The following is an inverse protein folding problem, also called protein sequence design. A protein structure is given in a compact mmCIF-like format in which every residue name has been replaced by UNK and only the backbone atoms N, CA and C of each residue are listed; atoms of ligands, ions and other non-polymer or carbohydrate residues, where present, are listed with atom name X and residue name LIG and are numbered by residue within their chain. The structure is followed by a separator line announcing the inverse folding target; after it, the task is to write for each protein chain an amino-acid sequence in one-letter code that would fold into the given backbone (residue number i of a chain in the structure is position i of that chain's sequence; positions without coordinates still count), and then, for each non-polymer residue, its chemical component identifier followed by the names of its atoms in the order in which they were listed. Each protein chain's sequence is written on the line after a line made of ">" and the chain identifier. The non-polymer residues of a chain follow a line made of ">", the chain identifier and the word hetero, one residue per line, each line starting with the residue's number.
data_IF_798687266061
#
_entry.id   IF_798687266061
#
_cell.length_a   1.000
_cell.length_b   1.000
_cell.length_c   1.000
_cell.angle_alpha   90.00
_cell.angle_beta   90.00
_cell.angle_gamma   90.00
#
_symmetry.space_group_name_H-M   'P 1'
#
loop_
_entity.id
_entity.type
_entity.pdbx_description
1 polymer ?
#
# COMPACT_ATOMS: atom_id res chain seq x y z
N UNK A 1 -45.09 -51.13 -53.00
CA UNK A 1 -44.20 -51.10 -51.45
C UNK A 1 -42.64 -51.57 -52.15
N UNK A 2 -41.90 -50.60 -51.64
CA UNK A 2 -40.42 -50.69 -52.31
C UNK A 2 -39.68 -50.02 -51.64
N UNK A 3 -39.26 -50.78 -50.24
CA UNK A 3 -38.31 -50.20 -49.35
C UNK A 3 -37.17 -49.51 -50.04
N UNK A 4 -36.50 -48.25 -50.20
CA UNK A 4 -35.25 -48.07 -50.55
C UNK A 4 -34.24 -47.77 -48.89
N UNK A 5 -33.08 -48.34 -49.06
CA UNK A 5 -32.38 -48.32 -47.65
C UNK A 5 -31.86 -46.84 -47.55
N UNK A 6 -32.34 -46.06 -46.16
CA UNK A 6 -30.99 -44.44 -46.46
C UNK A 6 -30.35 -44.90 -46.06
N UNK A 7 -28.92 -44.82 -46.38
CA UNK A 7 -27.67 -44.96 -45.89
C UNK A 7 -27.55 -43.74 -45.51
N UNK A 8 -27.43 -44.05 -43.81
CA UNK A 8 -26.92 -43.27 -42.40
C UNK A 8 -25.78 -43.16 -42.54
N UNK A 9 -24.80 -42.12 -43.16
CA UNK A 9 -23.47 -41.87 -42.54
C UNK A 9 -23.22 -41.52 -41.63
N UNK A 10 -22.72 -42.43 -40.25
CA UNK A 10 -22.11 -42.40 -39.21
C UNK A 10 -20.75 -42.10 -39.79
N UNK A 11 -20.85 -40.17 -39.53
CA UNK A 11 -19.63 -39.72 -39.17
C UNK A 11 -19.60 -39.87 -37.82
N UNK A 12 -18.24 -40.98 -37.41
CA UNK A 12 -18.14 -41.06 -36.09
C UNK A 12 -16.88 -39.87 -35.73
N UNK A 13 -17.40 -38.59 -35.44
CA UNK A 13 -17.07 -37.59 -34.53
C UNK A 13 -16.63 -38.08 -33.18
N UNK A 14 -15.26 -38.88 -33.24
CA UNK A 14 -14.39 -39.19 -32.06
C UNK A 14 -14.28 -37.78 -31.59
N UNK A 15 -14.99 -37.09 -30.73
CA UNK A 15 -14.60 -36.09 -29.14
C UNK A 15 -15.02 -36.85 -28.36
N UNK A 16 -13.89 -37.37 -27.88
CA UNK A 16 -13.44 -37.56 -26.10
C UNK A 16 -13.21 -36.23 -25.86
N UNK A 17 -14.84 -35.97 -24.73
CA UNK A 17 -14.97 -34.68 -24.55
C UNK A 17 -14.64 -35.52 -23.28
N UNK A 18 -13.18 -34.90 -23.18
CA UNK A 18 -12.11 -35.45 -21.88
C UNK A 18 -13.23 -35.76 -20.64
N UNK A 19 -12.76 -36.44 -20.18
CA UNK A 19 -13.02 -36.48 -18.81
C UNK A 19 -12.67 -35.74 -17.53
N UNK A 20 -14.02 -35.28 -17.09
CA UNK A 20 -13.85 -34.24 -16.19
C UNK A 20 -12.39 -33.75 -15.79
N UNK A 21 -12.40 -32.44 -16.37
CA UNK A 21 -11.53 -31.53 -15.86
C UNK A 21 -12.18 -31.35 -14.14
N UNK A 22 -11.09 -32.15 -13.48
CA UNK A 22 -10.78 -32.04 -11.74
C UNK A 22 -11.04 -30.54 -11.76
N UNK A 23 -12.28 -29.59 -11.44
CA UNK A 23 -11.95 -28.84 -11.12
C UNK A 23 -11.28 -28.20 -10.21
N UNK A 24 -10.11 -27.56 -10.53
CA UNK A 24 -8.99 -27.66 -9.54
C UNK A 24 -9.13 -26.42 -8.17
N UNK A 25 -8.88 -27.11 -6.92
CA UNK A 25 -10.02 -27.22 -6.34
C UNK A 25 -9.19 -25.58 -5.80
N UNK A 26 -11.16 -24.51 -5.59
CA UNK A 26 -10.80 -23.40 -5.61
C UNK A 26 -11.27 -23.47 -4.20
N UNK A 27 -10.96 -24.62 -3.31
CA UNK A 27 -11.84 -24.61 -1.95
C UNK A 27 -11.04 -23.83 -0.75
N UNK A 28 -10.11 -23.69 -1.01
CA UNK A 28 -8.59 -23.45 -0.15
C UNK A 28 -8.07 -21.48 -0.66
N UNK A 29 -9.22 -21.23 -1.79
CA UNK A 29 -8.74 -19.27 -2.37
C UNK A 29 -9.78 -19.05 -2.10
N UNK A 30 -10.34 -17.80 -1.80
CA UNK A 30 -11.79 -16.56 -1.60
C UNK A 30 -11.02 -15.08 -1.90
N UNK A 31 -11.87 -14.28 -2.46
CA UNK A 31 -12.00 -13.10 -2.22
C UNK A 31 -12.50 -12.56 -0.94
N UNK A 32 -12.16 -11.85 -0.42
CA UNK A 32 -13.13 -10.97 0.84
C UNK A 32 -13.73 -10.19 -0.06
N UNK A 33 -15.66 -10.20 0.53
CA UNK A 33 -16.45 -9.73 0.18
C UNK A 33 -16.06 -8.04 -0.11
N UNK A 34 -15.49 -7.77 1.02
CA UNK A 34 -14.69 -6.17 1.47
C UNK A 34 -14.03 -5.51 0.55
N UNK A 35 -14.02 -4.22 -0.50
CA UNK A 35 -12.79 -3.61 -0.66
C UNK A 35 -12.16 -3.03 -0.04
N UNK A 36 -10.55 -3.18 0.22
CA UNK A 36 -9.87 -2.57 0.78
C UNK A 36 -8.88 -1.67 0.30
N UNK A 37 -8.71 -0.75 1.09
CA UNK A 37 -7.11 0.00 0.70
C UNK A 37 -6.38 -0.74 0.73
N UNK A 38 -4.99 -0.10 -0.11
CA UNK A 38 -3.70 -0.65 0.58
C UNK A 38 -2.67 0.00 1.67
N UNK A 39 -3.97 1.22 2.66
CA UNK A 39 -3.37 1.59 3.92
C UNK A 39 -4.02 0.68 5.05
N UNK A 40 -4.99 -0.09 4.87
CA UNK A 40 -5.41 -1.31 5.65
C UNK A 40 -4.89 -2.35 6.14
N UNK A 41 -4.53 -3.17 7.22
CA UNK A 41 -4.32 -4.13 7.90
C UNK A 41 -4.50 -5.20 7.09
N UNK A 42 -4.45 -5.92 6.14
CA UNK A 42 -5.17 -6.81 5.12
C UNK A 42 -4.88 -8.35 6.43
N UNK A 43 -3.97 -8.30 6.92
CA UNK A 43 -4.11 -9.19 7.48
C UNK A 43 -5.11 -9.05 9.00
N UNK A 44 -5.56 -8.49 9.49
CA UNK A 44 -6.95 -7.52 10.43
C UNK A 44 -8.14 -8.01 9.52
N UNK A 45 -8.10 -7.56 8.40
CA UNK A 45 -9.18 -7.70 7.39
C UNK A 45 -9.45 -9.33 7.16
N UNK A 46 -8.97 -10.07 6.73
CA UNK A 46 -8.46 -11.70 6.06
C UNK A 46 -8.94 -12.39 7.43
N UNK A 47 -8.39 -12.06 8.63
CA UNK A 47 -8.63 -12.56 10.10
C UNK A 47 -10.00 -12.49 10.64
N UNK A 48 -10.38 -11.39 10.48
CA UNK A 48 -12.12 -10.76 10.68
C UNK A 48 -12.91 -11.53 9.86
N UNK A 49 -12.84 -11.69 8.22
CA UNK A 49 -13.93 -12.47 7.53
C UNK A 49 -13.67 -14.13 7.67
N UNK A 50 -12.56 -14.37 8.05
CA UNK A 50 -12.78 -15.88 7.35
C UNK A 50 -11.98 -16.54 8.99
N UNK A 51 -11.61 -15.36 9.38
CA UNK A 51 -11.34 -16.66 10.83
C UNK A 51 -9.57 -16.89 10.65
N UNK A 52 -9.02 -17.55 12.35
CA UNK A 52 -7.59 -17.17 12.35
C UNK A 52 -6.78 -17.79 11.58
N UNK A 53 -7.16 -18.87 10.76
CA UNK A 53 -6.35 -19.91 9.76
C UNK A 53 -6.36 -19.42 7.92
N UNK A 54 -7.08 -18.39 8.07
CA UNK A 54 -6.86 -17.54 7.08
C UNK A 54 -5.73 -16.99 6.92
N UNK A 55 -4.73 -16.85 5.25
CA UNK A 55 -3.90 -15.27 5.28
C UNK A 55 -4.11 -14.99 3.91
N UNK A 56 -3.16 -14.13 3.90
CA UNK A 56 -3.48 -13.28 2.54
C UNK A 56 -2.46 -14.16 1.63
N UNK A 57 -3.03 -14.52 0.28
CA UNK A 57 -2.85 -15.50 -0.58
C UNK A 57 -1.28 -14.82 -1.39
N UNK A 58 -0.53 -15.17 -1.13
CA UNK A 58 1.26 -15.25 -2.22
C UNK A 58 0.94 -15.44 -3.95
N UNK A 59 1.86 -14.59 -4.60
CA UNK A 59 2.00 -14.80 -5.91
C UNK A 59 2.57 -16.45 -6.01
N UNK A 60 3.13 -16.59 -5.19
CA UNK A 60 3.63 -18.00 -5.19
C UNK A 60 2.78 -18.76 -5.04
N UNK A 61 1.55 -19.11 -4.16
CA UNK A 61 0.03 -19.52 -4.50
C UNK A 61 -0.67 -19.87 -5.74
N UNK A 62 -0.35 -18.75 -6.16
CA UNK A 62 -0.85 -18.24 -7.84
C UNK A 62 0.01 -19.06 -8.84
N UNK A 63 0.86 -19.35 -8.95
CA UNK A 63 1.98 -20.09 -9.81
C UNK A 63 1.99 -21.58 -9.56
N UNK A 64 1.03 -22.09 -8.36
CA UNK A 64 0.97 -23.04 -8.65
C UNK A 64 -0.30 -23.82 -8.83
N UNK A 65 -1.27 -23.39 -9.61
CA UNK A 65 -2.47 -23.11 -10.34
C UNK A 65 -2.14 -23.99 -11.74
N UNK A 66 -2.29 -25.30 -12.27
CA UNK A 66 -1.99 -26.12 -13.39
C UNK A 66 -3.41 -25.64 -14.07
N UNK A 67 -4.75 -25.41 -13.77
CA UNK A 67 -5.42 -24.83 -14.71
C UNK A 67 -6.43 -23.45 -13.99
N UNK A 68 -5.45 -22.81 -14.63
CA UNK A 68 -5.92 -21.43 -14.67
C UNK A 68 -7.18 -20.86 -14.86
N UNK A 69 -7.44 -21.48 -16.16
CA UNK A 69 -8.84 -21.25 -16.84
C UNK A 69 -9.93 -22.03 -15.97
N UNK A 70 -9.71 -22.82 -15.40
CA UNK A 70 -10.85 -23.76 -14.25
C UNK A 70 -11.08 -23.13 -13.09
N UNK A 71 -10.04 -22.81 -12.68
CA UNK A 71 -9.64 -22.05 -11.40
C UNK A 71 -10.30 -20.55 -11.07
N UNK A 72 -10.22 -20.05 -12.22
CA UNK A 72 -10.60 -18.17 -12.75
C UNK A 72 -12.33 -19.05 -12.69
N UNK A 73 -12.75 -19.70 -13.46
CA UNK A 73 -13.96 -19.74 -13.42
C UNK A 73 -15.10 -20.41 -11.96
N UNK A 74 -14.18 -21.36 -10.91
CA UNK A 74 -14.32 -21.71 -9.73
C UNK A 74 -14.23 -20.51 -9.10
N UNK A 75 -13.73 -19.90 -9.23
CA UNK A 75 -13.60 -18.41 -7.91
C UNK A 75 -14.61 -17.30 -8.50
N UNK A 76 -15.00 -17.25 -9.70
CA UNK A 76 -16.26 -16.69 -10.68
C UNK A 76 -15.51 -15.05 -10.87
N UNK A 77 -14.15 -15.20 -11.45
CA UNK A 77 -13.78 -13.99 -12.35
C UNK A 77 -14.10 -13.12 -13.42
N UNK A 78 -14.39 -12.20 -13.65
CA UNK A 78 -14.82 -11.63 -14.58
C UNK A 78 -13.40 -10.61 -15.34
N UNK A 79 -13.36 -10.63 -16.40
CA UNK A 79 -12.14 -10.11 -17.10
C UNK A 79 -11.97 -8.60 -17.13
N UNK A 80 -10.73 -8.32 -16.62
CA UNK A 80 -10.20 -7.23 -15.69
C UNK A 80 -10.32 -7.21 -14.69
N UNK A 81 -10.50 -7.83 -13.71
CA UNK A 81 -11.14 -7.84 -11.98
C UNK A 81 -9.89 -8.14 -11.45
N UNK A 82 -9.32 -7.36 -10.34
CA UNK A 82 -8.34 -7.38 -9.67
C UNK A 82 -8.31 -7.38 -8.23
N UNK A 83 -6.96 -8.13 -7.95
CA UNK A 83 -7.27 -8.10 -6.40
C UNK A 83 -5.75 -8.41 -6.26
N UNK A 84 -6.06 -7.86 -4.44
CA UNK A 84 -4.65 -7.88 -3.97
C UNK A 84 -4.28 -9.45 -3.59
N UNK A 85 -2.21 -9.03 -3.35
CA UNK A 85 -1.82 -10.42 -2.93
C UNK A 85 -0.35 -10.07 -2.35
N UNK A 86 0.19 -10.99 -1.17
CA UNK A 86 1.35 -11.00 -1.08
C UNK A 86 2.59 -11.07 -2.86
N UNK A 87 3.59 -10.55 -2.10
CA UNK A 87 4.99 -11.44 -3.07
C UNK A 87 5.86 -11.56 -2.15
N UNK A 88 6.45 -12.88 -2.06
CA UNK A 88 7.22 -13.66 -1.31
C UNK A 88 6.78 -13.28 0.37
N UNK A 89 5.97 -13.18 0.22
CA UNK A 89 5.14 -12.56 1.67
C UNK A 89 5.69 -10.72 2.02
N UNK A 90 5.47 -10.23 1.55
CA UNK A 90 5.62 -9.12 1.21
C UNK A 90 4.11 -8.30 0.50
N UNK A 91 3.56 -7.41 1.51
CA UNK A 91 2.20 -6.52 0.82
C UNK A 91 2.64 -5.69 -0.21
N UNK A 92 3.66 -4.73 -0.09
CA UNK A 92 4.21 -4.07 -0.90
C UNK A 92 5.45 -4.15 -1.98
N UNK A 93 5.34 -3.57 -2.98
CA UNK A 93 6.59 -3.55 -3.92
C UNK A 93 7.26 -1.97 -3.94
N UNK A 94 8.24 -2.23 -3.56
CA UNK A 94 9.09 -0.73 -2.96
C UNK A 94 8.45 -0.05 -1.63
N UNK A 95 8.46 1.10 -1.85
CA UNK A 95 7.98 1.80 -0.71
C UNK A 95 6.19 2.06 -0.47
N UNK A 96 5.64 2.03 -1.40
CA UNK A 96 4.53 2.37 -1.42
C UNK A 96 3.92 1.65 -2.27
N UNK A 97 3.55 0.51 -3.18
CA UNK A 97 2.31 0.10 -4.33
C UNK A 97 2.51 -1.46 -3.68
N UNK A 98 1.09 -1.44 -3.32
CA UNK A 98 0.34 -2.53 -2.95
C UNK A 98 0.08 -3.65 -4.42
N UNK A 99 1.14 -4.66 -4.24
CA UNK A 99 0.70 -5.77 -5.01
C UNK A 99 -0.85 -6.11 -5.36
N UNK A 100 -0.31 -6.25 -6.60
CA UNK A 100 -2.36 -6.95 -7.08
C UNK A 100 -2.29 -7.76 -8.34
N UNK A 101 -3.19 -8.37 -8.36
CA UNK A 101 -3.10 -9.37 -9.54
C UNK A 101 -4.42 -8.95 -10.16
N UNK A 102 -3.75 -8.75 -11.59
CA UNK A 102 -5.14 -8.82 -12.85
C UNK A 102 -5.29 -9.80 -13.82
N UNK A 103 -6.58 -10.15 -13.81
CA UNK A 103 -7.12 -11.11 -14.70
C UNK A 103 -7.16 -10.92 -15.87
N UNK A 104 -6.76 -11.76 -16.88
CA UNK A 104 -7.54 -11.26 -18.40
C UNK A 104 -8.07 -12.51 -19.05
N UNK A 105 -8.84 -12.53 -19.71
CA UNK A 105 -9.82 -13.82 -19.97
C UNK A 105 -9.16 -13.76 -21.30
N UNK A 106 -8.93 -13.27 -21.95
CA UNK A 106 -8.31 -12.64 -23.19
C UNK A 106 -6.85 -12.72 -23.58
N UNK A 107 -5.92 -12.02 -22.40
CA UNK A 107 -4.40 -12.12 -22.31
C UNK A 107 -4.52 -10.72 -22.61
N UNK A 108 -5.36 -9.78 -23.11
CA UNK A 108 -5.16 -8.44 -23.18
C UNK A 108 -5.09 -7.42 -22.03
N UNK A 109 -4.15 -6.36 -22.05
CA UNK A 109 -3.81 -5.48 -20.87
C UNK A 109 -4.72 -3.95 -21.35
N UNK A 110 -4.90 -3.24 -20.45
CA UNK A 110 -5.16 -1.85 -20.50
C UNK A 110 -3.82 -1.59 -20.73
N UNK A 111 -4.18 0.04 -21.68
CA UNK A 111 -2.39 0.81 -22.22
C UNK A 111 -1.85 1.24 -21.34
N UNK A 112 -0.88 1.31 -20.92
CA UNK A 112 0.06 1.59 -19.68
C UNK A 112 -0.38 0.95 -18.66
N UNK A 113 -0.22 -0.55 -18.79
CA UNK A 113 -0.45 -1.27 -17.48
C UNK A 113 1.05 -1.86 -16.89
N UNK A 114 1.71 -1.64 -15.78
CA UNK A 114 2.58 -2.18 -15.59
C UNK A 114 2.70 -3.65 -15.27
N UNK A 115 3.27 -4.30 -15.57
CA UNK A 115 3.81 -5.79 -16.03
C UNK A 115 4.84 -5.90 -14.60
N UNK A 116 4.76 -6.54 -13.59
CA UNK A 116 5.91 -6.67 -12.50
C UNK A 116 6.09 -8.44 -13.59
N UNK A 117 5.27 -8.92 -13.13
CA UNK A 117 5.57 -10.48 -13.48
C UNK A 117 4.04 -11.07 -14.04
N UNK A 118 4.30 -12.28 -15.15
CA UNK A 118 3.09 -12.87 -15.22
C UNK A 118 3.25 -14.40 -15.34
N UNK A 119 2.34 -15.35 -15.13
CA UNK A 119 2.14 -15.91 -14.91
C UNK A 119 0.97 -16.59 -15.52
N UNK A 120 0.92 -17.61 -16.47
CA UNK A 120 0.15 -17.40 -17.43
C UNK A 120 -0.13 -16.85 -18.80
N UNK A 121 -0.78 -16.86 -19.73
CA UNK A 121 -1.02 -15.58 -20.71
C UNK A 121 -2.08 -14.78 -19.84
N UNK A 122 -3.03 -15.00 -18.39
CA UNK A 122 -4.19 -14.77 -17.93
C UNK A 122 -4.18 -13.97 -16.50
N UNK A 123 -3.12 -14.54 -15.84
CA UNK A 123 -2.48 -13.53 -14.89
C UNK A 123 -1.49 -12.94 -14.26
N UNK A 124 -1.83 -11.93 -14.17
CA UNK A 124 -0.79 -10.36 -14.31
C UNK A 124 -0.47 -10.02 -13.09
N UNK A 125 0.90 -9.78 -12.43
CA UNK A 125 1.03 -9.45 -11.65
C UNK A 125 1.36 -8.11 -11.31
N UNK A 126 1.14 -7.02 -10.18
CA UNK A 126 1.16 -5.27 -11.05
C UNK A 126 1.34 -5.00 -9.39
N UNK A 127 2.04 -3.78 -9.38
CA UNK A 127 1.56 -2.62 -8.06
C UNK A 127 1.48 -1.77 -8.19
N UNK A 128 0.43 -0.36 -7.38
CA UNK A 128 -0.29 0.55 -7.43
C UNK A 128 -0.25 1.04 -6.42
N UNK A 129 -0.44 2.01 -6.26
CA UNK A 129 -1.10 2.96 -5.03
C UNK A 129 -2.68 3.48 -5.25
N UNK A 130 -3.39 3.57 -4.01
CA UNK A 130 -4.36 4.82 -3.96
C UNK A 130 -5.45 3.59 -4.26
N UNK A 131 -5.52 2.75 -5.20
CA UNK A 131 -6.93 1.88 -5.51
C UNK A 131 -7.08 1.02 -4.46
N UNK A 132 -8.47 1.17 -4.42
CA UNK A 132 -9.40 -0.06 -3.63
C UNK A 132 -9.92 -1.79 -4.35
N UNK A 133 -9.30 -2.32 -3.60
CA UNK A 133 -9.36 -4.18 -4.17
C UNK A 133 -9.65 -5.04 -2.85
N UNK A 134 -10.41 -6.34 -3.25
CA UNK A 134 -10.43 -7.16 -2.72
C UNK A 134 -9.17 -8.00 -2.55
N UNK A 135 -9.45 -8.88 -1.43
CA UNK A 135 -8.03 -9.52 -0.84
C UNK A 135 -7.90 -10.97 -1.41
N UNK A 136 -6.83 -11.25 -2.13
CA UNK A 136 -6.93 -12.80 -2.19
C UNK A 136 -6.86 -13.71 -1.01
N UNK A 137 -7.51 -14.89 -0.61
CA UNK A 137 -7.27 -15.10 0.92
C UNK A 137 -6.99 -16.82 0.27
N UNK A 138 -6.29 -17.30 1.01
CA UNK A 138 -5.35 -18.61 1.25
C UNK A 138 -6.07 -19.38 2.58
N UNK A 139 -6.75 -20.53 2.44
CA UNK A 139 -7.11 -20.90 3.64
C UNK A 139 -6.66 -22.45 3.67
N UNK A 140 -5.56 -22.11 4.73
CA UNK A 140 -5.07 -23.60 4.97
C UNK A 140 -6.25 -24.75 5.96
N UNK A 141 -6.44 -25.44 5.06
CA UNK A 141 -7.14 -26.83 5.78
C UNK A 141 -5.65 -27.35 6.64
N UNK A 142 -4.29 -26.98 6.56
CA UNK A 142 -3.85 -27.84 7.74
C UNK A 142 -2.22 -28.13 7.24
N UNK A 143 -2.10 -27.56 5.92
CA UNK A 143 -0.56 -28.51 4.78
C UNK A 143 -0.07 -27.46 5.00
N UNK A 144 1.25 -26.27 5.56
CA UNK A 144 2.16 -25.50 5.38
C UNK A 144 3.03 -26.29 6.52
N UNK A 145 4.57 -26.79 6.08
CA UNK A 145 5.62 -27.15 6.66
C UNK A 145 6.23 -25.26 6.90
N UNK A 146 6.21 -25.02 7.95
CA UNK A 146 6.92 -23.75 8.03
C UNK A 146 8.40 -23.82 7.88
N UNK A 147 8.67 -23.50 6.86
CA UNK A 147 10.60 -23.58 6.54
C UNK A 147 11.29 -22.54 6.56
N UNK A 148 10.42 -21.00 6.38
CA UNK A 148 11.18 -20.05 6.76
C UNK A 148 11.08 -19.02 6.92
N UNK A 149 10.93 -18.86 8.14
CA UNK A 149 11.17 -18.05 9.51
C UNK A 149 12.68 -18.11 9.71
N UNK A 150 13.17 -16.49 9.51
CA UNK A 150 14.63 -16.60 9.94
C UNK A 150 14.32 -15.80 11.16
N UNK A 151 14.55 -16.47 12.31
CA UNK A 151 14.59 -16.11 13.96
C UNK A 151 16.06 -16.05 13.97
N UNK A 152 16.71 -15.01 14.04
CA UNK A 152 18.00 -14.42 14.42
C UNK A 152 18.41 -13.32 14.76
N UNK A 153 17.83 -13.17 16.27
CA UNK A 153 18.73 -12.41 17.44
C UNK A 153 17.79 -12.93 18.33
N UNK A 154 18.38 -13.69 19.48
CA UNK A 154 19.22 -13.86 20.19
C UNK A 154 19.54 -13.64 21.61
N UNK A 155 19.80 -14.84 22.66
CA UNK A 155 19.35 -15.06 23.91
C UNK A 155 19.54 -14.22 25.10
N UNK A 156 18.87 -13.58 25.54
CA UNK A 156 18.45 -13.44 26.72
C UNK A 156 20.18 -14.01 28.29
N UNK A 157 20.00 -12.64 28.79
CA UNK A 157 19.89 -13.36 30.09
C UNK A 157 19.51 -12.12 30.77
N UNK A 158 18.51 -13.17 31.59
CA UNK A 158 17.09 -12.53 32.75
C UNK A 158 17.56 -10.96 33.45
N UNK A 159 17.27 -10.16 33.68
CA UNK A 159 16.83 -9.00 34.24
C UNK A 159 15.40 -9.18 34.67
N UNK A 160 15.04 -9.31 35.90
CA UNK A 160 13.85 -9.14 36.41
C UNK A 160 13.59 -7.54 36.84
N UNK A 161 12.15 -7.37 35.80
CA UNK A 161 11.60 -6.39 37.14
C UNK A 161 10.26 -6.11 36.26
N UNK A 162 9.32 -6.44 36.82
CA UNK A 162 8.14 -5.99 37.23
C UNK A 162 6.78 -5.05 35.79
N UNK A 163 5.45 -5.81 35.65
CA UNK A 163 5.01 -5.22 34.80
C UNK A 163 4.68 -4.03 35.57
N UNK A 164 4.36 -2.96 34.32
CA UNK A 164 3.65 -2.13 34.39
C UNK A 164 2.66 -1.78 33.27
N UNK A 165 1.87 -2.47 33.13
CA UNK A 165 0.67 -2.00 31.88
C UNK A 165 0.53 -0.50 32.73
N UNK A 166 0.48 0.42 31.12
CA UNK A 166 -0.19 1.64 31.65
C UNK A 166 0.01 1.89 30.33
N UNK A 167 -1.89 1.68 29.46
CA UNK A 167 -2.46 2.02 28.71
C UNK A 167 -2.01 2.78 27.89
N UNK A 168 -2.10 2.44 26.44
CA UNK A 168 -2.04 3.25 24.97
C UNK A 168 -3.61 4.26 25.40
N UNK A 169 -3.41 5.05 26.21
CA UNK A 169 -4.64 6.08 25.70
C UNK A 169 -4.48 7.02 24.49
N UNK A 170 -5.52 7.47 23.48
CA UNK A 170 -5.87 8.16 22.97
C UNK A 170 -5.32 9.69 22.99
N UNK A 171 -3.82 9.79 23.26
CA UNK A 171 -3.68 11.28 22.48
C UNK A 171 -3.54 11.85 21.43
N UNK A 172 -4.24 12.68 21.30
CA UNK A 172 -4.45 13.61 20.14
C UNK A 172 -3.04 14.65 19.80
N UNK A 173 -2.82 14.28 18.93
CA UNK A 173 -1.64 15.26 18.52
C UNK A 173 -1.56 16.63 18.63
N UNK A 174 -0.72 16.66 19.87
CA UNK A 174 -0.65 17.95 20.52
C UNK A 174 0.12 19.39 19.19
N UNK A 175 -0.51 19.65 18.58
CA UNK A 175 -0.26 20.59 17.45
C UNK A 175 0.93 21.92 17.74
N UNK A 176 0.57 22.01 19.07
CA UNK A 176 0.93 22.59 19.87
C UNK A 176 2.74 22.81 19.90
N UNK A 177 2.74 21.46 19.81
CA UNK A 177 4.45 21.05 20.37
C UNK A 177 5.33 21.05 18.89
N UNK A 178 4.60 21.54 17.53
CA UNK A 178 5.37 21.78 16.67
C UNK A 178 6.13 23.07 16.05
N UNK A 179 6.78 22.99 15.75
CA UNK A 179 7.61 24.41 15.61
C UNK A 179 8.36 24.32 14.35
N UNK A 180 8.81 25.82 13.37
CA UNK A 180 10.23 25.68 12.74
C UNK A 180 11.56 25.72 13.33
N UNK A 181 12.62 25.49 12.60
CA UNK A 181 13.57 25.38 12.78
C UNK A 181 14.15 26.97 12.78
N UNK A 182 14.89 27.36 13.53
CA UNK A 182 15.75 28.58 13.24
C UNK A 182 16.41 29.05 12.22
N UNK A 183 17.33 27.66 11.22
CA UNK A 183 18.15 27.72 10.32
C UNK A 183 17.49 27.58 9.32
N UNK A 184 17.81 27.83 7.79
CA UNK A 184 17.30 26.97 6.93
C UNK A 184 18.50 25.85 5.93
N UNK A 185 18.17 24.89 5.96
CA UNK A 185 18.85 24.01 5.39
C UNK A 185 18.98 23.73 4.06
N UNK A 186 19.68 23.61 3.09
CA UNK A 186 19.98 22.74 1.72
C UNK A 186 19.20 21.13 1.95
N UNK A 187 18.41 20.87 1.24
CA UNK A 187 17.86 19.45 0.72
C UNK A 187 19.01 18.51 0.49
N UNK A 188 19.93 18.81 0.24
CA UNK A 188 21.44 17.77 0.23
C UNK A 188 21.75 17.36 1.58
N UNK A 189 21.69 18.13 2.73
CA UNK A 189 21.63 18.06 4.16
C UNK A 189 20.88 16.84 4.29
N UNK A 190 21.47 16.08 5.52
CA UNK A 190 20.74 15.23 6.35
C UNK A 190 19.48 15.55 6.94
N UNK A 191 18.32 16.05 6.61
CA UNK A 191 17.66 16.94 7.60
C UNK A 191 16.66 16.49 8.50
N UNK A 192 16.79 14.98 8.77
CA UNK A 192 16.46 14.15 9.75
C UNK A 192 17.51 14.64 10.97
N UNK A 193 18.60 14.47 10.45
CA UNK A 193 20.08 14.31 11.79
C UNK A 193 20.07 16.28 12.18
N UNK A 194 19.80 17.19 11.01
CA UNK A 194 19.79 18.26 11.26
C UNK A 194 18.61 18.97 12.16
N UNK A 195 17.88 18.91 12.11
CA UNK A 195 16.31 18.95 12.52
C UNK A 195 16.67 18.40 14.25
N UNK A 196 17.11 16.87 14.47
CA UNK A 196 17.67 16.62 15.50
C UNK A 196 18.55 17.50 16.43
N UNK A 197 19.55 17.65 15.63
CA UNK A 197 21.09 18.49 16.62
C UNK A 197 20.43 19.78 16.92
N UNK A 198 19.15 20.60 16.30
CA UNK A 198 18.67 21.95 16.22
C UNK A 198 17.93 21.80 17.48
N UNK A 199 17.83 20.76 17.76
CA UNK A 199 16.36 20.66 19.22
C UNK A 199 16.79 19.57 20.35
N UNK A 200 18.32 19.58 20.62
CA UNK A 200 19.03 18.24 21.03
C UNK A 200 18.46 17.06 21.45
N UNK A 201 18.31 16.39 20.28
CA UNK A 201 17.09 15.09 19.73
C UNK A 201 16.02 14.72 20.61
N UNK A 202 15.01 15.77 20.76
CA UNK A 202 13.84 16.12 21.84
C UNK A 202 12.78 16.37 20.74
N UNK A 203 12.87 16.80 19.13
CA UNK A 203 11.92 16.82 17.57
C UNK A 203 12.53 15.83 16.78
N UNK A 204 11.43 15.68 16.18
CA UNK A 204 11.42 14.66 15.03
C UNK A 204 10.47 15.88 14.15
N UNK A 205 11.24 15.72 12.58
CA UNK A 205 10.51 16.66 11.31
C UNK A 205 8.52 15.93 10.94
N UNK A 206 8.40 17.32 11.18
CA UNK A 206 6.78 16.69 10.88
C UNK A 206 6.92 16.13 9.73
N UNK A 207 5.65 15.46 9.22
CA UNK A 207 4.86 15.04 8.10
C UNK A 207 3.57 15.86 7.89
N UNK A 208 3.06 16.11 6.33
CA UNK A 208 2.22 16.23 5.96
C UNK A 208 0.93 16.02 6.69
N UNK A 209 0.91 14.83 6.96
CA UNK A 209 -0.24 14.33 7.89
C UNK A 209 -0.53 14.97 9.07
N UNK A 210 0.67 15.22 9.60
CA UNK A 210 0.87 15.81 10.98
C UNK A 210 0.05 17.24 11.08
N UNK A 211 0.08 18.01 9.87
CA UNK A 211 -0.73 19.22 9.26
C UNK A 211 -2.06 19.05 9.28
N UNK A 212 -2.36 17.77 8.67
CA UNK A 212 -3.80 17.59 8.43
C UNK A 212 -4.65 17.12 9.46
N UNK A 213 -4.02 16.57 10.12
CA UNK A 213 -3.97 16.21 11.88
C UNK A 213 -5.07 17.67 12.20
N UNK A 214 -4.90 18.47 12.50
CA UNK A 214 -4.57 19.84 12.55
C UNK A 214 -5.98 20.12 12.86
N UNK A 215 -7.06 20.48 13.91
CA UNK A 215 -8.63 21.05 13.61
C UNK A 215 -8.71 22.24 13.03
N UNK A 216 -7.61 23.23 13.89
CA UNK A 216 -7.64 24.58 13.02
C UNK A 216 -6.56 25.20 12.68
N UNK A 217 -6.12 24.50 11.28
CA UNK A 217 -5.29 25.24 10.71
C UNK A 217 -4.72 26.39 10.58
N UNK A 218 -5.78 27.64 10.75
CA UNK A 218 -5.61 28.93 10.58
C UNK A 218 -5.22 29.70 12.32
N UNK A 219 -5.63 28.78 13.28
CA UNK A 219 -5.08 29.08 14.21
C UNK A 219 -3.82 28.81 14.25
N UNK A 220 -3.55 27.24 13.89
CA UNK A 220 -2.06 27.13 13.68
C UNK A 220 -1.37 27.54 13.40
N UNK A 221 -1.58 28.31 11.89
CA UNK A 221 -0.91 29.12 11.09
C UNK A 221 -0.36 30.41 11.26
N UNK A 222 -1.76 31.33 12.76
CA UNK A 222 -1.57 32.02 12.88
C UNK A 222 -0.14 32.69 14.00
N UNK A 223 -0.60 31.19 15.03
CA UNK A 223 0.80 30.95 16.03
C UNK A 223 1.88 30.66 15.57
N UNK A 224 2.16 29.86 14.62
CA UNK A 224 3.41 29.89 13.73
C UNK A 224 3.99 30.88 13.30
N UNK A 225 3.20 31.99 13.26
CA UNK A 225 3.81 33.36 12.38
C UNK A 225 3.82 33.43 10.92
N UNK A 226 3.39 32.40 10.19
CA UNK A 226 3.80 31.76 8.75
C UNK A 226 3.54 33.27 8.20
N UNK A 227 5.31 33.86 6.86
CA UNK A 227 4.58 34.77 6.38
C UNK A 227 4.33 34.17 4.99
N UNK A 228 3.40 35.31 4.10
CA UNK A 228 2.99 35.01 2.60
C UNK A 228 4.48 34.69 1.82
N UNK A 229 3.81 32.68 0.95
CA UNK A 229 4.71 32.47 0.20
C UNK A 229 6.14 31.69 0.93
N UNK A 230 5.82 31.80 2.39
CA UNK A 230 7.02 30.61 3.21
C UNK A 230 6.70 29.50 2.87
N UNK A 231 7.99 29.09 2.73
CA UNK A 231 8.15 27.35 3.32
C UNK A 231 9.11 26.72 3.37
N UNK A 232 9.04 26.01 3.85
CA UNK A 232 9.43 24.96 4.68
C UNK A 232 9.12 22.91 4.73
N UNK A 233 10.51 22.37 4.72
CA UNK A 233 10.47 21.03 4.67
C UNK A 233 9.36 20.32 5.73
N UNK A 234 8.69 19.00 5.13
CA UNK A 234 8.15 18.30 5.68
C UNK A 234 8.00 16.78 5.12
N UNK A 235 7.85 15.96 5.63
CA UNK A 235 7.67 15.01 5.06
C UNK A 235 6.30 14.30 4.90
N UNK A 236 6.08 13.70 3.90
CA UNK A 236 5.23 13.04 2.99
C UNK A 236 4.90 11.59 3.35
N UNK A 237 4.03 11.22 4.53
CA UNK A 237 4.11 9.88 5.20
C UNK A 237 5.44 9.27 5.33
N UNK A 238 6.17 9.92 5.87
CA UNK A 238 7.40 9.16 6.64
C UNK A 238 9.01 9.39 5.48
N UNK A 239 8.08 9.97 4.63
CA UNK A 239 9.07 10.08 3.43
C UNK A 239 9.50 11.83 3.02
N UNK A 240 11.05 11.91 2.77
CA UNK A 240 11.53 13.17 2.34
C UNK A 240 11.64 13.60 1.28
N UNK A 241 11.41 12.70 0.23
CA UNK A 241 11.67 12.97 -1.34
C UNK A 241 10.70 12.29 -1.91
N UNK A 242 10.31 13.45 -3.12
CA UNK A 242 9.09 12.49 -3.96
C UNK A 242 10.33 11.92 -5.26
N UNK A 243 10.36 11.06 -5.76
CA UNK A 243 11.06 9.87 -6.36
C UNK A 243 12.37 10.11 -6.19
N UNK A 244 14.02 10.76 -7.25
CA UNK A 244 15.53 10.43 -6.26
C UNK A 244 15.58 11.68 -5.73
N UNK A 245 15.24 12.72 -5.68
CA UNK A 245 15.67 14.38 -5.27
C UNK A 245 14.86 14.96 -5.32
N UNK A 246 13.71 15.39 -5.60
CA UNK A 246 12.44 16.04 -4.86
C UNK A 246 11.95 16.18 -3.95
N UNK A 247 12.51 16.98 -3.05
CA UNK A 247 12.13 17.03 -1.06
C UNK A 247 11.18 17.71 -1.08
N UNK A 248 9.90 16.92 -0.62
CA UNK A 248 8.58 17.87 -0.25
C UNK A 248 8.54 18.92 0.73
N UNK A 249 8.13 19.87 0.30
CA UNK A 249 8.08 21.48 1.49
C UNK A 249 6.66 21.58 0.76
N UNK A 250 6.27 22.30 2.13
CA UNK A 250 4.59 23.72 2.25
C UNK A 250 5.12 24.84 1.65
N UNK A 251 4.03 24.96 0.96
CA UNK A 251 4.24 26.69 0.58
C UNK A 251 2.97 27.16 1.02
N UNK A 252 2.96 28.20 2.25
CA UNK A 252 2.16 29.10 2.75
C UNK A 252 1.25 29.89 1.74
N UNK A 253 0.50 29.87 1.38
CA UNK A 253 -0.30 31.41 0.32
C UNK A 253 -1.64 31.56 1.00
N UNK A 254 -1.74 32.55 1.36
CA UNK A 254 -2.94 33.00 2.35
C UNK A 254 -4.06 33.37 1.24
N UNK A 255 -3.90 33.24 -0.25
CA UNK A 255 -4.66 33.86 -1.07
C UNK A 255 -5.20 32.67 -1.59
N UNK A 256 -4.50 31.67 -1.67
CA UNK A 256 -4.73 30.37 -2.67
C UNK A 256 -4.10 30.34 -3.54
N UNK A 257 -3.43 31.43 -4.28
CA UNK A 257 -2.89 31.44 -5.78
C UNK A 257 -1.28 31.01 -5.53
N UNK A 258 -0.88 30.09 -6.15
CA UNK A 258 0.04 29.61 -6.34
C UNK A 258 0.95 30.29 -7.56
N UNK A 259 2.46 30.11 -7.14
CA UNK A 259 3.46 30.72 -8.27
C UNK A 259 3.04 29.86 -9.83
N UNK A 260 3.80 30.69 -10.25
CA UNK A 260 3.53 29.78 -12.08
C UNK A 260 4.38 28.79 -11.74
N UNK A 261 4.18 27.42 -12.91
CA UNK A 261 5.05 26.26 -12.54
C UNK A 261 4.77 25.82 -11.03
N UNK A 262 3.86 26.36 -9.95
CA UNK A 262 4.00 25.32 -8.79
C UNK A 262 3.02 24.27 -9.23
N UNK A 263 3.25 23.09 -9.14
CA UNK A 263 2.54 21.36 -9.31
C UNK A 263 2.10 21.05 -7.41
N UNK A 264 1.33 21.31 -7.40
CA UNK A 264 0.70 21.07 -5.65
C UNK A 264 0.41 19.14 -5.73
N UNK A 265 0.53 18.54 -4.90
CA UNK A 265 0.28 17.32 -4.72
C UNK A 265 -0.62 16.72 -3.62
N UNK A 266 -0.96 18.16 -2.67
CA UNK A 266 -2.01 17.96 -1.87
C UNK A 266 -1.89 19.37 -1.20
N UNK A 267 -3.04 19.47 -0.72
CA UNK A 267 -3.61 21.36 -0.18
C UNK A 267 -4.37 21.16 0.71
N UNK A 268 -3.91 21.59 1.95
CA UNK A 268 -4.96 21.72 3.05
C UNK A 268 -5.81 23.33 2.90
N UNK A 269 -6.86 23.24 3.30
CA UNK A 269 -8.00 24.43 2.84
C UNK A 269 -7.92 25.62 2.21
N UNK A 270 -7.10 25.65 0.81
CA UNK A 270 -6.45 26.06 -0.10
C UNK A 270 -5.45 27.06 0.72
N UNK A 271 -5.08 27.16 1.60
CA UNK A 271 -4.07 27.87 1.91
C UNK A 271 -2.38 27.55 2.34
N UNK A 272 -2.37 26.30 2.90
CA UNK A 272 -1.21 25.61 2.96
C UNK A 272 -0.91 24.19 1.51
N UNK A 273 -0.42 23.91 0.66
CA UNK A 273 0.05 23.61 -0.34
C UNK A 273 1.56 22.37 -0.38
N UNK A 274 0.83 21.37 -0.64
CA UNK A 274 2.48 20.46 -0.36
C UNK A 274 2.80 20.10 -2.20
N UNK A 275 4.20 20.71 -2.04
CA UNK A 275 5.34 20.73 -3.04
C UNK A 275 6.36 19.84 -3.53
N UNK A 276 7.04 19.71 -4.23
CA UNK A 276 8.06 19.28 -3.68
C UNK A 276 8.95 19.82 -5.07
N UNK A 277 10.33 20.12 -5.04
CA UNK A 277 11.53 20.92 -5.63
C UNK A 277 12.73 20.17 -5.00
N UNK A 278 13.81 20.86 -5.80
CA UNK A 278 15.23 20.85 -5.74
C UNK A 278 15.91 22.07 -5.43
N UNK A 279 16.92 21.58 -5.13
CA UNK A 279 17.99 23.10 -5.30
C UNK A 279 17.85 24.42 -4.17
N UNK A 280 16.69 24.58 -3.51
CA UNK A 280 16.66 25.78 -2.08
C UNK A 280 16.63 25.12 -0.97
N UNK A 281 16.98 26.35 -0.21
CA UNK A 281 17.39 26.12 1.28
C UNK A 281 16.12 26.42 1.74
N UNK A 282 15.54 25.83 2.88
CA UNK A 282 14.53 25.95 3.37
C UNK A 282 14.32 25.82 5.11
N UNK A 283 13.32 26.40 6.38
CA UNK A 283 13.37 25.90 7.29
C UNK A 283 12.61 24.52 7.04
N UNK A 284 13.04 23.69 8.55
CA UNK A 284 12.22 22.56 8.64
C UNK A 284 11.28 22.55 9.57
N UNK A 285 9.73 22.12 9.18
CA UNK A 285 8.92 21.60 10.24
C UNK A 285 9.43 20.68 10.62
N UNK A 286 9.31 21.03 12.55
CA UNK A 286 9.37 19.68 13.61
C UNK A 286 8.27 19.23 14.73
N UNK A 287 8.27 18.34 15.00
CA UNK A 287 7.63 18.47 16.35
C UNK A 287 8.38 17.53 17.63
N UNK A 288 7.80 18.27 18.55
CA UNK A 288 8.62 17.87 19.76
C UNK A 288 8.26 16.74 20.00
N UNK A 289 8.93 15.79 21.08
CA UNK A 289 8.20 14.62 21.87
C UNK A 289 7.99 15.16 23.39
N UNK A 290 6.86 14.71 24.02
CA UNK A 290 6.77 15.54 25.04
C UNK A 290 7.24 14.24 25.85
N UNK A 291 8.50 15.59 27.13
CA UNK A 291 9.01 14.18 28.11
C UNK A 291 7.30 13.78 28.90
N UNK A 292 7.07 12.77 29.03
CA UNK A 292 7.05 12.06 30.45
C UNK A 292 7.56 12.12 31.49
#
# INVERSE_FOLDING_TARGET
>A
MKHKPFKLSILLLFVLGITGLKAQDCRNMMLTTRIVSEKENMEMVVRHEFGGNATVADWSDLVQIKDVEGWARCMNLHNGQTFMVTRDGRYMSGDNRQYFVRYASNGKLPFGFLIIERFSNKLFLSAWNGDRRNILVYKNDGHRNDSRRDDSYRNEPRRDDSYRNDGRRNDAIDYRSMKLTYKSYSERQNLKEESRREFLGKSEMADWNDLKSIPNIDEWISRMRLERDQTFFVTRNGELTLGRDRQYFVLYSPSGRLPAGFVAHDQIRNRLFLGSWYGEKRQILVREFRNH
#
